data_IF_781363167110
#
_entry.id   IF_781363167110
#
_cell.length_a   1.000
_cell.length_b   1.000
_cell.length_c   1.000
_cell.angle_alpha   90.00
_cell.angle_beta   90.00
_cell.angle_gamma   90.00
#
_symmetry.space_group_name_H-M   'P 1'
#
loop_
_entity.id
_entity.type
_entity.pdbx_description
1 polymer ?
#
# COMPACT_ATOMS: atom_id res chain seq x y z
N UNK A 1 22.76 59.27 -81.66
CA UNK A 1 22.06 60.76 -81.45
C UNK A 1 22.36 60.99 -80.04
N UNK A 2 22.73 61.80 -79.34
CA UNK A 2 23.43 62.76 -78.38
C UNK A 2 22.64 62.59 -76.80
N UNK A 3 23.73 61.73 -76.18
CA UNK A 3 23.52 61.55 -74.64
C UNK A 3 24.32 62.44 -73.83
N UNK A 4 23.27 63.50 -73.29
CA UNK A 4 24.11 64.55 -72.31
C UNK A 4 24.49 64.44 -70.89
N UNK A 5 25.25 63.96 -70.56
CA UNK A 5 25.47 63.71 -68.94
C UNK A 5 25.28 65.12 -68.57
N UNK A 6 25.19 64.99 -66.72
CA UNK A 6 24.93 66.15 -66.55
C UNK A 6 25.98 65.84 -64.74
N UNK A 7 26.74 66.47 -64.55
CA UNK A 7 27.43 66.19 -63.28
C UNK A 7 26.62 67.26 -62.46
N UNK A 8 26.26 67.13 -61.07
CA UNK A 8 26.34 67.89 -59.61
C UNK A 8 26.88 67.54 -58.56
N UNK A 9 27.68 68.41 -57.98
CA UNK A 9 28.52 68.53 -57.21
C UNK A 9 28.12 67.63 -55.87
N UNK A 10 28.95 66.79 -55.61
CA UNK A 10 29.21 66.31 -53.99
C UNK A 10 29.07 66.81 -52.80
N UNK A 11 28.45 67.24 -51.77
CA UNK A 11 28.64 68.15 -50.87
C UNK A 11 28.89 67.58 -49.90
N UNK A 12 30.70 67.12 -49.28
CA UNK A 12 30.56 66.63 -48.03
C UNK A 12 30.18 67.01 -46.91
N UNK A 13 28.81 66.78 -46.13
CA UNK A 13 28.60 66.82 -44.99
C UNK A 13 29.68 66.17 -43.59
N UNK A 14 30.08 66.32 -42.70
CA UNK A 14 31.05 66.25 -42.19
C UNK A 14 30.05 66.05 -40.80
N UNK A 15 29.32 65.45 -40.21
CA UNK A 15 28.31 65.19 -39.22
C UNK A 15 29.58 64.56 -37.71
N UNK A 16 29.46 65.14 -37.35
CA UNK A 16 30.15 65.29 -35.62
C UNK A 16 29.09 63.43 -34.76
N UNK A 17 29.74 62.76 -34.55
CA UNK A 17 28.85 61.75 -34.35
C UNK A 17 28.90 61.71 -32.61
N UNK A 18 28.21 61.93 -31.87
CA UNK A 18 28.05 62.31 -30.43
C UNK A 18 27.60 60.90 -29.84
N UNK A 19 28.39 60.51 -29.20
CA UNK A 19 27.87 59.55 -28.94
C UNK A 19 26.63 59.25 -27.65
N UNK A 20 25.46 58.74 -27.86
CA UNK A 20 24.56 58.48 -26.84
C UNK A 20 24.90 57.58 -25.99
N UNK A 21 25.09 57.79 -25.10
CA UNK A 21 25.47 57.01 -23.62
C UNK A 21 23.75 56.66 -23.73
N UNK A 22 23.55 55.29 -24.01
CA UNK A 22 22.18 54.49 -23.34
C UNK A 22 22.33 54.23 -22.03
N UNK A 23 22.08 54.91 -20.69
CA UNK A 23 21.59 54.22 -19.93
C UNK A 23 20.88 53.31 -19.72
N UNK A 24 21.19 52.33 -19.51
CA UNK A 24 20.24 50.85 -19.17
C UNK A 24 20.02 51.71 -17.49
N UNK A 25 18.36 51.34 -16.88
CA UNK A 25 18.34 51.82 -15.79
C UNK A 25 18.63 50.19 -14.79
N UNK A 26 19.07 50.18 -14.17
CA UNK A 26 19.47 49.12 -13.18
C UNK A 26 17.87 47.85 -12.74
N UNK A 27 18.62 46.49 -12.95
CA UNK A 27 17.23 45.92 -12.90
C UNK A 27 17.32 45.45 -11.87
N UNK A 28 15.87 46.31 -11.25
CA UNK A 28 15.92 45.86 -9.38
C UNK A 28 16.13 44.65 -9.49
N UNK A 29 16.51 44.03 -8.17
CA UNK A 29 16.76 42.57 -8.03
C UNK A 29 14.90 42.04 -7.62
N UNK A 30 14.65 41.64 -8.66
CA UNK A 30 13.01 40.57 -8.44
C UNK A 30 13.66 40.01 -7.20
N UNK A 31 12.66 40.69 -6.15
CA UNK A 31 13.04 39.74 -4.86
C UNK A 31 12.27 38.31 -4.78
N UNK A 32 12.87 37.33 -4.51
CA UNK A 32 12.20 35.94 -4.56
C UNK A 32 10.73 35.80 -4.20
N UNK A 33 10.30 35.86 -5.12
CA UNK A 33 8.33 35.22 -4.84
C UNK A 33 8.47 34.34 -3.75
N UNK A 34 8.51 34.85 -2.32
CA UNK A 34 8.53 33.89 -1.30
C UNK A 34 6.94 32.54 -1.92
N UNK A 35 7.45 31.76 -2.13
CA UNK A 35 6.47 30.52 -2.31
C UNK A 35 5.43 30.46 -1.25
N UNK A 36 4.44 30.87 -1.73
CA UNK A 36 3.36 30.40 -0.60
C UNK A 36 3.39 29.22 -0.18
N UNK A 37 3.15 29.11 1.02
CA UNK A 37 3.01 27.94 1.68
C UNK A 37 2.16 27.27 1.10
N UNK A 38 2.66 25.88 0.32
CA UNK A 38 2.13 24.89 -0.27
C UNK A 38 0.87 24.07 0.52
N UNK A 39 -0.54 25.00 0.42
CA UNK A 39 -1.59 24.18 1.45
C UNK A 39 -1.54 23.01 0.91
N UNK A 40 -1.36 22.13 1.32
CA UNK A 40 -1.42 21.11 0.45
C UNK A 40 -2.54 20.63 1.73
N UNK A 41 -3.77 19.88 0.88
CA UNK A 41 -5.25 19.48 1.20
C UNK A 41 -4.61 18.03 2.09
N UNK A 42 -4.67 17.77 3.45
CA UNK A 42 -4.47 16.36 3.79
C UNK A 42 -5.70 15.84 4.54
N UNK A 43 -5.94 14.49 4.15
CA UNK A 43 -6.80 13.64 4.43
C UNK A 43 -6.74 12.67 5.44
N UNK A 44 -7.58 12.11 6.37
CA UNK A 44 -7.40 10.95 7.26
C UNK A 44 -8.38 10.05 7.41
N UNK A 45 -8.42 8.91 8.00
CA UNK A 45 -9.45 8.38 7.80
C UNK A 45 -10.77 8.96 8.60
N UNK A 46 -10.95 10.26 9.14
CA UNK A 46 -11.58 10.87 9.72
C UNK A 46 -13.03 11.42 8.27
N UNK A 47 -12.12 11.18 7.12
CA UNK A 47 -13.05 11.95 6.12
C UNK A 47 -13.72 10.40 5.37
N UNK A 48 -13.30 9.52 5.86
CA UNK A 48 -13.43 8.00 4.92
C UNK A 48 -15.19 7.79 5.62
N UNK A 49 -15.64 7.58 4.20
CA UNK A 49 -17.05 7.12 4.08
C UNK A 49 -17.82 5.91 4.01
N UNK A 50 -17.17 5.20 2.99
CA UNK A 50 -16.91 3.89 2.56
C UNK A 50 -15.33 3.27 2.20
N UNK A 51 -16.08 1.71 2.74
CA UNK A 51 -14.30 0.86 2.53
C UNK A 51 -14.82 0.09 1.98
N UNK A 52 -14.23 -0.61 0.95
CA UNK A 52 -14.17 -1.92 0.55
C UNK A 52 -12.63 -2.83 0.45
N UNK A 53 -12.68 -3.72 0.66
CA UNK A 53 -11.45 -4.67 1.08
C UNK A 53 -11.85 -6.25 0.43
N UNK A 54 -11.46 -6.35 -1.04
CA UNK A 54 -11.67 -7.70 -1.54
C UNK A 54 -10.18 -8.30 -1.29
N UNK A 55 -10.69 -9.75 -0.51
CA UNK A 55 -8.64 -10.85 -0.19
C UNK A 55 -9.35 -11.78 -1.34
N UNK A 56 -8.10 -11.93 -1.93
CA UNK A 56 -7.46 -12.78 -2.54
C UNK A 56 -7.19 -13.97 -1.87
N UNK A 57 -7.05 -15.40 -2.28
CA UNK A 57 -6.01 -16.27 -1.43
C UNK A 57 -4.71 -16.23 -1.90
N UNK A 58 -4.00 -15.15 -2.65
CA UNK A 58 -2.87 -14.94 -3.30
C UNK A 58 -1.79 -13.79 -2.67
N UNK A 59 -2.32 -13.62 -1.40
CA UNK A 59 -1.73 -12.56 -0.25
C UNK A 59 -2.11 -11.28 -0.71
N UNK A 60 -2.82 -10.84 -1.28
CA UNK A 60 -3.04 -10.11 -1.87
C UNK A 60 -4.59 -9.18 -1.82
N UNK A 61 -4.81 -8.16 -1.90
CA UNK A 61 -5.96 -7.52 -1.41
C UNK A 61 -5.92 -6.47 -2.22
N UNK A 62 -7.10 -6.31 -2.76
CA UNK A 62 -8.29 -4.59 -3.48
C UNK A 62 -8.82 -4.03 -2.52
N UNK A 63 -7.96 -2.45 -1.98
CA UNK A 63 -8.63 -1.87 -1.79
C UNK A 63 -9.37 -0.71 -1.98
N UNK A 64 -10.98 0.05 -2.12
CA UNK A 64 -11.45 0.66 -2.33
C UNK A 64 -11.79 1.88 -0.97
N UNK A 65 -11.39 3.11 -1.14
CA UNK A 65 -11.24 3.92 0.52
C UNK A 65 -11.96 5.20 -0.40
N UNK A 66 -13.15 5.51 -0.56
CA UNK A 66 -13.88 6.50 -0.77
C UNK A 66 -13.85 7.99 0.95
N UNK A 67 -13.78 8.80 0.11
CA UNK A 67 -13.78 9.95 1.27
C UNK A 67 -14.32 10.47 0.67
N UNK A 68 -14.64 11.88 1.25
CA UNK A 68 -15.30 13.45 1.68
C UNK A 68 -14.20 14.46 1.21
N UNK A 69 -13.68 14.94 0.37
CA UNK A 69 -12.66 16.27 0.66
C UNK A 69 -13.30 17.54 0.15
N UNK A 70 -12.38 18.47 0.59
CA UNK A 70 -12.52 19.79 -0.27
C UNK A 70 -11.31 20.14 -0.99
N UNK A 71 -11.33 19.85 -2.03
CA UNK A 71 -10.59 20.06 -3.13
C UNK A 71 -10.22 21.85 -3.58
N UNK A 72 -9.19 22.34 -3.35
CA UNK A 72 -8.98 24.02 -3.77
C UNK A 72 -9.48 23.84 -5.55
N UNK A 73 -9.49 25.21 -6.39
CA UNK A 73 -9.76 24.65 -7.57
C UNK A 73 -8.42 25.15 -8.11
N UNK A 74 -8.42 25.18 -9.49
CA UNK A 74 -6.36 24.97 -9.81
C UNK A 74 -6.04 23.79 -9.52
N UNK A 75 -4.43 23.74 -9.58
CA UNK A 75 -3.71 23.40 -9.05
C UNK A 75 -3.15 22.64 -7.64
N UNK A 76 -3.47 21.93 -7.35
CA UNK A 76 -2.90 22.17 -5.41
C UNK A 76 -2.63 20.34 -5.08
N UNK A 77 -2.11 20.38 -3.96
CA UNK A 77 -1.42 18.82 -3.51
C UNK A 77 -2.25 18.27 -2.62
N UNK A 78 -2.74 17.00 -3.09
CA UNK A 78 -3.50 16.22 -1.42
C UNK A 78 -2.47 15.43 -0.72
N UNK A 79 -2.58 14.99 0.46
CA UNK A 79 -1.47 14.31 1.16
C UNK A 79 -3.05 13.18 1.47
N UNK A 80 -3.01 11.95 1.10
CA UNK A 80 -4.07 11.08 1.63
C UNK A 80 -3.06 10.25 2.58
N UNK A 81 -3.64 10.18 3.64
CA UNK A 81 -3.09 9.12 4.66
C UNK A 81 -3.56 8.04 4.82
N UNK A 82 -3.03 7.42 6.05
CA UNK A 82 -3.59 5.79 6.65
C UNK A 82 -4.12 4.75 5.48
N UNK A 83 -3.27 4.98 4.44
CA UNK A 83 -2.79 3.75 3.36
C UNK A 83 -2.52 2.69 3.62
N UNK A 84 -2.75 1.31 3.71
CA UNK A 84 -1.74 -0.15 3.19
C UNK A 84 -0.13 0.11 3.49
N UNK A 85 0.57 0.32 4.02
CA UNK A 85 2.08 0.19 3.94
C UNK A 85 2.73 -0.97 3.02
N UNK A 86 1.66 -1.74 2.77
CA UNK A 86 2.30 -2.74 1.74
C UNK A 86 1.19 -2.45 0.36
N UNK A 87 0.45 -1.37 0.02
CA UNK A 87 0.57 -0.66 -0.82
C UNK A 87 1.49 -0.65 -2.13
N UNK A 88 0.94 -1.61 -3.68
CA UNK A 88 1.49 -1.22 -4.98
C UNK A 88 1.44 0.17 -5.41
N UNK A 89 2.13 1.20 -5.47
CA UNK A 89 2.21 2.34 -5.99
C UNK A 89 1.50 2.35 -7.27
N UNK A 90 2.00 1.26 -8.49
CA UNK A 90 1.67 1.01 -9.80
C UNK A 90 0.21 1.00 -9.78
N UNK A 91 -0.44 0.46 -9.08
CA UNK A 91 -2.16 0.00 -9.12
C UNK A 91 -2.55 0.96 -8.39
N UNK A 92 -2.23 2.38 -7.62
CA UNK A 92 -3.43 3.12 -7.12
C UNK A 92 -3.84 3.88 -8.29
N UNK A 93 -5.02 3.77 -8.28
CA UNK A 93 -6.25 4.70 -8.63
C UNK A 93 -6.92 5.85 -8.09
N UNK A 94 -7.12 7.43 -8.93
CA UNK A 94 -7.59 8.45 -8.06
C UNK A 94 -8.78 8.85 -8.68
N UNK A 95 -10.17 9.09 -8.32
CA UNK A 95 -11.15 9.59 -9.31
C UNK A 95 -11.92 9.89 -8.38
N UNK A 96 -12.20 10.99 -9.01
CA UNK A 96 -13.65 12.02 -8.32
C UNK A 96 -14.54 11.45 -8.65
N UNK A 97 -15.76 11.20 -7.99
CA UNK A 97 -16.92 10.15 -7.81
C UNK A 97 -18.26 11.31 -8.22
N UNK A 98 -17.81 12.42 -7.44
CA UNK A 98 -18.86 13.64 -7.76
C UNK A 98 -18.96 14.41 -9.37
N UNK A 99 -17.72 14.68 -9.68
CA UNK A 99 -17.33 15.33 -11.22
C UNK A 99 -16.29 14.56 -11.50
N UNK A 100 -16.30 13.20 -12.36
CA UNK A 100 -14.90 12.61 -12.64
C UNK A 100 -14.33 13.23 -13.67
N UNK A 101 -14.86 14.41 -14.73
CA UNK A 101 -13.99 15.18 -15.73
C UNK A 101 -13.67 16.07 -15.18
N UNK A 102 -13.40 16.77 -14.13
CA UNK A 102 -13.17 18.24 -13.80
C UNK A 102 -12.21 18.07 -12.57
N UNK A 103 -11.61 16.63 -12.17
CA UNK A 103 -10.78 16.48 -11.48
C UNK A 103 -9.76 15.52 -12.04
N UNK A 104 -8.54 15.94 -12.39
CA UNK A 104 -6.93 15.24 -13.00
C UNK A 104 -5.88 15.21 -12.20
N UNK A 105 -5.53 13.93 -12.17
CA UNK A 105 -4.50 13.51 -11.28
C UNK A 105 -3.00 13.91 -12.09
N UNK A 106 -2.44 14.74 -12.02
CA UNK A 106 -1.14 15.10 -12.66
C UNK A 106 0.02 14.31 -12.76
N UNK A 107 0.39 14.25 -11.18
CA UNK A 107 1.13 13.75 -10.75
C UNK A 107 0.90 12.87 -9.82
N UNK A 108 1.53 11.87 -8.89
CA UNK A 108 1.45 10.80 -7.96
C UNK A 108 2.43 10.24 -7.38
N UNK A 109 2.62 10.76 -6.27
CA UNK A 109 3.78 9.83 -5.36
C UNK A 109 3.45 9.30 -4.05
N UNK A 110 4.60 7.83 -3.90
CA UNK A 110 3.86 7.23 -2.67
C UNK A 110 5.27 7.68 -1.59
N UNK A 111 4.52 8.26 -0.61
CA UNK A 111 5.75 8.52 0.77
C UNK A 111 5.72 7.67 1.70
N UNK A 112 6.99 6.66 1.37
CA UNK A 112 7.28 5.40 2.19
C UNK A 112 7.89 5.90 3.51
N UNK A 113 8.55 7.14 3.55
CA UNK A 113 9.87 7.20 4.36
C UNK A 113 9.41 7.67 5.71
N UNK A 114 8.50 6.51 6.50
CA UNK A 114 7.72 6.51 8.03
C UNK A 114 9.42 6.84 8.80
N UNK A 115 8.64 7.99 9.84
CA UNK A 115 9.00 8.19 10.87
C UNK A 115 9.85 6.80 11.81
N UNK A 116 11.08 6.99 11.67
CA UNK A 116 11.68 6.35 12.14
C UNK A 116 12.90 6.53 12.83
N UNK A 117 13.89 6.27 13.58
CA UNK A 117 14.68 6.79 14.53
C UNK A 117 16.03 6.63 13.58
N UNK A 118 16.16 5.28 12.45
CA UNK A 118 17.39 5.52 11.92
C UNK A 118 17.29 6.64 10.54
N UNK A 119 15.90 6.64 10.21
CA UNK A 119 15.69 7.40 9.03
C UNK A 119 15.71 8.99 9.49
N UNK A 120 15.38 9.03 10.78
CA UNK A 120 15.58 10.81 11.48
C UNK A 120 16.85 11.12 11.45
N UNK A 121 18.02 9.73 11.69
CA UNK A 121 19.43 10.16 11.79
C UNK A 121 19.65 10.58 10.39
N UNK A 122 19.16 9.32 9.34
CA UNK A 122 19.55 9.88 7.83
C UNK A 122 19.60 11.25 7.55
N UNK A 123 18.27 11.78 7.64
CA UNK A 123 17.73 12.89 7.51
C UNK A 123 18.64 14.50 7.96
N UNK A 124 18.97 13.93 9.07
CA UNK A 124 20.16 14.96 10.23
C UNK A 124 21.74 14.97 9.71
N UNK A 125 22.22 14.16 8.92
CA UNK A 125 23.46 14.60 8.34
C UNK A 125 23.73 15.82 7.76
N UNK A 126 24.97 16.38 8.50
CA UNK A 126 25.04 17.53 7.86
C UNK A 126 24.51 18.55 8.95
N UNK A 127 23.64 17.94 9.71
CA UNK A 127 22.79 19.23 10.43
C UNK A 127 23.42 18.91 12.25
N UNK A 128 22.79 19.88 13.23
CA UNK A 128 23.06 19.92 14.06
C UNK A 128 21.99 19.53 15.38
N UNK A 129 22.11 18.39 16.27
CA UNK A 129 21.39 17.50 16.82
C UNK A 129 21.64 17.97 18.60
N UNK A 130 20.98 17.79 19.79
CA UNK A 130 21.26 17.49 21.02
C UNK A 130 21.59 16.56 21.51
N UNK A 131 22.69 16.17 21.70
CA UNK A 131 23.33 14.90 22.78
C UNK A 131 23.21 14.40 24.12
N UNK A 132 22.13 13.75 24.65
CA UNK A 132 22.06 13.80 26.26
C UNK A 132 22.43 12.89 26.77
N UNK A 133 23.21 13.35 27.58
CA UNK A 133 23.79 12.41 28.56
C UNK A 133 23.63 12.15 30.20
N UNK A 134 23.01 11.22 30.76
CA UNK A 134 23.08 11.03 32.02
C UNK A 134 24.27 10.35 32.80
N UNK A 135 24.19 11.81 33.83
CA UNK A 135 25.64 11.33 34.81
C UNK A 135 25.01 11.13 36.10
N UNK A 136 25.23 9.77 36.34
CA UNK A 136 24.88 9.44 37.74
C UNK A 136 25.99 9.32 38.67
N UNK A 137 25.57 10.58 40.09
CA UNK A 137 26.81 10.34 40.97
C UNK A 137 26.02 10.24 41.92
N UNK A 138 26.82 9.73 43.27
CA UNK A 138 26.07 8.49 44.21
C UNK A 138 24.95 9.05 44.73
N UNK A 139 24.09 10.28 44.83
CA UNK A 139 22.85 11.14 44.96
C UNK A 139 22.31 11.88 44.28
N UNK A 140 22.83 12.48 42.84
CA UNK A 140 22.37 13.19 42.01
C UNK A 140 22.01 12.25 40.83
N UNK A 141 21.18 12.32 39.59
CA UNK A 141 21.09 12.29 38.33
C UNK A 141 20.95 13.48 37.67
N UNK A 142 22.22 14.05 36.79
CA UNK A 142 22.18 15.40 36.39
C UNK A 142 22.66 14.68 34.71
N UNK A 143 21.56 15.68 33.68
CA UNK A 143 21.36 15.47 32.56
C UNK A 143 22.81 16.50 31.72
N UNK A 144 23.06 16.36 30.91
CA UNK A 144 24.25 16.70 30.48
C UNK A 144 23.70 16.73 28.59
N UNK A 145 23.69 18.47 27.99
CA UNK A 145 23.34 18.48 26.95
C UNK A 145 24.66 18.75 26.02
N UNK A 146 24.76 18.26 25.03
CA UNK A 146 25.80 18.11 24.31
C UNK A 146 25.66 18.84 22.62
N UNK A 147 25.36 19.71 22.53
CA UNK A 147 25.32 20.07 20.77
C UNK A 147 26.36 19.32 19.90
N UNK A 148 26.19 18.60 19.11
CA UNK A 148 26.76 17.41 18.07
C UNK A 148 26.17 17.92 16.57
N UNK A 149 26.85 17.81 15.68
CA UNK A 149 26.83 17.85 13.92
C UNK A 149 26.97 16.27 13.55
N UNK A 150 26.02 16.23 13.27
CA UNK A 150 25.93 14.54 12.50
C UNK A 150 26.76 14.60 11.23
N UNK A 151 28.11 14.32 11.03
CA UNK A 151 28.54 13.58 9.83
C UNK A 151 28.30 12.65 9.05
N UNK A 152 27.86 12.00 9.61
CA UNK A 152 27.79 10.77 8.63
C UNK A 152 26.81 9.57 9.50
N UNK A 153 25.89 8.83 8.75
CA UNK A 153 24.84 7.64 9.79
C UNK A 153 24.97 6.50 8.64
N UNK A 154 26.08 5.55 8.46
CA UNK A 154 25.82 4.53 7.83
C UNK A 154 26.24 2.54 8.19
N UNK A 155 25.64 2.87 9.64
CA UNK A 155 25.59 1.68 10.48
C UNK A 155 25.89 2.35 12.06
N UNK A 156 26.61 3.44 11.91
CA UNK A 156 27.06 4.03 13.04
C UNK A 156 26.92 5.57 12.72
N UNK A 157 26.86 6.40 13.56
CA UNK A 157 26.73 8.17 13.99
C UNK A 157 28.21 8.39 13.70
N UNK A 158 28.79 9.30 13.08
CA UNK A 158 29.73 9.56 12.95
C UNK A 158 29.78 11.44 13.12
N UNK A 159 29.73 12.26 14.83
CA UNK A 159 29.43 13.06 15.50
C UNK A 159 30.79 14.14 14.91
N UNK A 160 30.58 15.51 14.95
CA UNK A 160 31.57 16.35 15.28
C UNK A 160 31.16 17.35 16.59
N UNK A 161 32.05 17.88 17.34
CA UNK A 161 31.63 18.21 18.95
C UNK A 161 33.11 18.84 19.02
N UNK A 162 32.81 20.44 19.89
CA UNK A 162 34.12 20.92 20.02
C UNK A 162 34.97 21.07 18.59
N UNK A 163 34.85 20.80 17.44
CA UNK A 163 35.42 20.49 16.92
C UNK A 163 36.07 19.36 15.86
N UNK A 164 36.10 18.50 16.72
CA UNK A 164 36.57 17.39 17.05
C UNK A 164 35.81 16.13 16.44
N UNK A 165 36.27 15.42 15.24
CA UNK A 165 35.20 14.00 14.82
C UNK A 165 35.07 12.89 16.14
N UNK A 166 34.28 12.06 16.27
CA UNK A 166 34.16 11.07 17.58
C UNK A 166 33.39 10.08 16.62
N UNK A 167 33.51 9.07 16.99
CA UNK A 167 32.75 7.73 16.75
C UNK A 167 32.85 7.27 17.90
N UNK A 168 31.45 6.03 18.18
CA UNK A 168 31.48 5.08 19.12
C UNK A 168 30.81 5.73 20.52
N UNK A 169 30.28 7.37 20.37
CA UNK A 169 29.82 7.87 21.54
C UNK A 169 28.40 7.29 22.07
N UNK A 170 27.82 6.90 23.04
CA UNK A 170 26.73 6.58 23.07
C UNK A 170 25.79 7.70 23.73
N UNK A 171 25.06 8.31 23.57
CA UNK A 171 23.98 8.99 24.24
C UNK A 171 22.88 8.40 24.41
N UNK A 172 22.33 8.71 26.16
CA UNK A 172 20.99 8.03 26.13
C UNK A 172 19.41 8.29 25.41
N UNK A 173 19.50 9.39 24.55
CA UNK A 173 19.05 10.13 23.93
C UNK A 173 19.66 11.01 23.08
N UNK A 174 18.57 11.38 21.72
CA UNK A 174 18.72 12.73 20.84
C UNK A 174 17.98 13.62 20.54
N UNK A 175 17.79 14.85 20.94
CA UNK A 175 17.25 15.55 20.87
C UNK A 175 16.91 16.02 19.39
N UNK A 176 15.92 16.07 18.39
CA UNK A 176 15.97 17.12 17.50
C UNK A 176 15.29 18.27 17.22
N UNK A 177 16.08 19.46 16.61
CA UNK A 177 15.31 20.55 16.85
C UNK A 177 13.65 20.63 16.06
N UNK A 178 13.60 20.09 14.86
CA UNK A 178 12.39 20.09 13.78
C UNK A 178 12.16 18.36 13.47
N UNK A 179 10.91 18.15 12.77
CA UNK A 179 10.57 16.90 12.05
C UNK A 179 11.13 17.53 10.99
N UNK A 180 11.36 16.89 9.58
CA UNK A 180 12.07 16.85 8.63
C UNK A 180 10.87 16.64 7.61
N UNK A 181 10.13 17.83 7.15
CA UNK A 181 9.15 17.71 6.31
C UNK A 181 9.11 16.62 5.19
N UNK A 182 9.70 15.92 5.03
CA UNK A 182 9.67 14.50 3.75
C UNK A 182 9.80 13.22 4.89
N UNK A 183 9.42 13.36 6.03
CA UNK A 183 8.97 11.93 7.24
C UNK A 183 7.86 12.41 7.42
N UNK A 184 7.08 11.11 7.34
CA UNK A 184 5.58 10.86 7.28
C UNK A 184 5.37 9.96 8.65
N UNK A 185 4.77 9.93 9.48
CA UNK A 185 4.05 9.53 10.55
C UNK A 185 3.78 8.12 10.27
N UNK A 186 2.73 7.99 8.99
CA UNK A 186 1.88 6.82 8.14
C UNK A 186 2.35 6.88 6.93
N UNK A 187 1.72 6.17 5.82
CA UNK A 187 2.19 5.78 5.12
C UNK A 187 1.59 6.52 3.83
N UNK A 188 1.58 7.42 3.18
CA UNK A 188 0.82 8.37 2.80
C UNK A 188 0.86 8.77 1.03
N UNK A 189 0.28 8.50 0.64
CA UNK A 189 -0.17 9.05 -0.88
C UNK A 189 -0.39 10.44 -1.36
N UNK A 190 0.41 10.72 -2.01
CA UNK A 190 0.52 12.52 -2.73
C UNK A 190 0.27 12.26 -4.11
N UNK A 191 -1.15 13.39 -4.41
CA UNK A 191 -1.08 13.66 -5.81
C UNK A 191 -1.11 14.94 -5.78
N UNK A 192 -0.53 15.46 -6.91
CA UNK A 192 -0.87 17.01 -7.48
C UNK A 192 -2.02 17.23 -8.23
N UNK A 193 -3.04 17.53 -8.19
CA UNK A 193 -4.42 17.72 -8.48
C UNK A 193 -4.55 18.84 -9.52
N UNK A 194 -5.60 18.73 -10.57
CA UNK A 194 -5.77 20.16 -11.26
C UNK A 194 -7.18 19.92 -11.16
N UNK A 195 -8.01 20.68 -10.63
CA UNK A 195 -9.62 20.57 -10.15
C UNK A 195 -9.88 22.16 -10.84
N UNK A 196 -10.45 21.86 -11.99
CA UNK A 196 -11.53 22.67 -12.30
C UNK A 196 -13.01 22.87 -12.16
N UNK A 197 -13.87 22.11 -11.18
CA UNK A 197 -14.90 21.61 -11.14
C UNK A 197 -15.32 23.14 -9.31
N UNK A 198 -16.26 22.06 -8.70
CA UNK A 198 -16.03 22.93 -7.09
C UNK A 198 -15.43 22.44 -6.21
N UNK A 199 -16.02 22.64 -5.27
CA UNK A 199 -14.57 22.57 -3.98
C UNK A 199 -14.97 21.10 -3.39
N UNK A 200 -15.98 20.92 -3.37
CA UNK A 200 -16.36 19.48 -2.31
C UNK A 200 -16.69 18.43 -3.22
N UNK A 201 -16.07 17.27 -2.99
CA UNK A 201 -15.85 16.08 -3.80
C UNK A 201 -15.74 14.85 -3.00
N UNK A 202 -16.81 13.89 -3.07
CA UNK A 202 -16.50 12.65 -3.03
C UNK A 202 -15.50 11.92 -4.03
N UNK A 203 -14.11 11.64 -3.42
CA UNK A 203 -13.20 10.43 -4.02
C UNK A 203 -13.28 9.13 -3.70
N UNK A 204 -12.51 8.30 -4.90
CA UNK A 204 -12.46 7.15 -4.55
C UNK A 204 -11.11 7.10 -4.88
N UNK A 205 -10.24 6.32 -3.57
CA UNK A 205 -8.28 5.96 -4.21
C UNK A 205 -9.04 4.46 -4.00
N UNK A 206 -8.55 3.77 -5.27
CA UNK A 206 -8.29 2.08 -5.24
C UNK A 206 -7.06 1.19 -5.14
N UNK A 207 -6.30 0.69 -4.51
CA UNK A 207 -5.13 0.39 -4.90
C UNK A 207 -4.96 -1.32 -4.17
N UNK A 208 -4.12 -1.84 -4.49
CA UNK A 208 -3.36 -3.67 -4.46
C UNK A 208 -2.70 -3.35 -3.32
N UNK A 209 -2.71 -4.17 -1.94
CA UNK A 209 -2.14 -4.02 -0.97
C UNK A 209 -1.20 -5.50 -0.99
N UNK A 210 -0.47 -6.04 -0.33
CA UNK A 210 -0.05 -7.36 -0.10
C UNK A 210 -0.11 -7.55 1.53
N UNK A 211 0.96 -8.76 2.40
CA UNK A 211 -0.16 -9.36 3.54
C UNK A 211 -1.23 -9.03 3.72
N UNK A 212 -2.37 -9.65 3.02
CA UNK A 212 -3.71 -9.72 3.20
C UNK A 212 -3.99 -11.41 2.48
N UNK A 213 -4.32 -12.44 3.51
CA UNK A 213 -4.92 -13.06 2.98
C UNK A 213 -5.82 -14.22 3.70
N UNK A 214 -6.50 -15.19 3.45
CA UNK A 214 -7.27 -15.62 3.93
C UNK A 214 -7.62 -17.28 3.56
N UNK A 215 -8.20 -17.91 4.53
CA UNK A 215 -8.57 -19.35 4.44
C UNK A 215 -9.73 -19.96 4.66
N UNK A 216 -10.20 -20.92 4.05
CA UNK A 216 -11.01 -21.50 4.99
C UNK A 216 -11.31 -22.76 5.62
N UNK A 217 -11.72 -22.57 6.24
CA UNK A 217 -11.29 -24.32 7.54
C UNK A 217 -12.77 -24.40 7.95
N UNK A 218 -12.44 -25.86 7.77
CA UNK A 218 -14.33 -26.72 7.84
C UNK A 218 -14.05 -27.63 8.80
N UNK A 219 -14.83 -27.38 9.92
CA UNK A 219 -14.93 -28.66 10.65
C UNK A 219 -16.40 -29.61 10.32
N UNK A 220 -16.30 -30.76 10.03
CA UNK A 220 -17.06 -31.95 9.99
C UNK A 220 -17.52 -33.25 10.79
N UNK A 221 -18.54 -32.81 11.78
CA UNK A 221 -18.91 -33.24 13.08
C UNK A 221 -19.99 -34.41 12.25
N UNK A 222 -19.68 -35.72 12.53
CA UNK A 222 -20.27 -37.20 12.25
C UNK A 222 -20.72 -37.24 13.43
N UNK A 223 -22.30 -37.90 13.04
CA UNK A 223 -22.97 -38.67 14.09
C UNK A 223 -22.53 -40.28 14.55
N UNK A 224 -22.77 -40.27 15.72
CA UNK A 224 -22.44 -41.77 16.04
C UNK A 224 -23.18 -42.84 15.44
N UNK A 225 -23.66 -42.74 14.33
CA UNK A 225 -24.31 -44.17 13.76
C UNK A 225 -23.96 -44.10 12.00
N UNK A 226 -23.02 -42.93 12.08
CA UNK A 226 -22.69 -42.51 10.34
C UNK A 226 -23.05 -41.82 9.57
N UNK A 227 -24.72 -41.70 10.09
CA UNK A 227 -25.81 -41.28 8.86
C UNK A 227 -25.79 -40.19 8.29
N UNK A 228 -25.59 -39.27 9.41
CA UNK A 228 -25.49 -37.68 9.60
C UNK A 228 -24.25 -37.08 9.93
N UNK A 229 -24.04 -35.53 9.45
CA UNK A 229 -23.21 -35.19 9.95
C UNK A 229 -23.32 -33.62 10.13
N UNK A 230 -22.42 -32.71 10.80
CA UNK A 230 -22.83 -31.59 10.84
C UNK A 230 -21.27 -30.38 10.30
N UNK A 231 -21.70 -29.47 9.44
CA UNK A 231 -20.62 -29.36 8.90
C UNK A 231 -20.48 -27.56 9.45
N UNK A 232 -19.30 -26.74 10.07
CA UNK A 232 -18.98 -25.37 10.51
C UNK A 232 -17.63 -25.01 9.26
N UNK A 233 -17.98 -23.91 8.82
CA UNK A 233 -17.31 -23.33 8.42
C UNK A 233 -16.75 -22.03 8.07
N UNK A 234 -15.23 -21.93 8.31
CA UNK A 234 -15.23 -20.48 8.90
C UNK A 234 -13.80 -19.90 8.36
N UNK A 235 -14.32 -18.68 7.95
CA UNK A 235 -12.94 -17.41 7.04
C UNK A 235 -11.81 -17.55 8.03
N UNK A 236 -10.53 -18.13 8.25
CA UNK A 236 -9.51 -16.97 8.82
C UNK A 236 -8.90 -16.05 7.74
N UNK A 237 -8.52 -14.79 7.94
CA UNK A 237 -8.18 -13.68 7.41
C UNK A 237 -7.08 -13.11 8.71
N UNK A 238 -6.00 -13.33 7.45
CA UNK A 238 -5.09 -12.48 7.99
C UNK A 238 -4.68 -10.89 7.37
N UNK A 239 -4.23 -9.69 8.56
CA UNK A 239 -3.71 -8.83 7.91
C UNK A 239 -2.88 -8.46 8.34
N UNK A 240 -1.66 -8.81 7.98
CA UNK A 240 0.16 -7.71 7.61
C UNK A 240 -0.05 -6.55 6.74
N UNK A 241 -0.90 -5.43 6.67
CA UNK A 241 -0.94 -4.69 5.60
C UNK A 241 -0.20 -3.43 6.38
N UNK A 242 -0.34 -3.13 7.60
CA UNK A 242 0.79 -2.17 8.26
C UNK A 242 -0.47 -0.89 8.18
N UNK A 243 -1.91 -1.35 7.76
CA UNK A 243 -2.95 -0.83 8.30
C UNK A 243 -4.40 -1.12 9.16
N UNK A 244 -5.38 -0.45 9.67
CA UNK A 244 -6.86 -1.42 10.02
C UNK A 244 -7.86 -0.58 8.89
N UNK A 245 -8.38 -1.62 8.84
CA UNK A 245 -9.66 -1.49 7.44
C UNK A 245 -10.96 -1.49 9.18
N UNK A 246 -11.42 -0.30 9.08
CA UNK A 246 -12.59 0.11 9.92
C UNK A 246 -13.88 -0.30 9.15
N UNK A 247 -14.78 -0.83 9.78
CA UNK A 247 -15.68 -1.10 9.31
C UNK A 247 -16.38 -0.88 7.82
N UNK A 248 -15.30 -1.95 7.08
CA UNK A 248 -15.11 -2.17 5.64
C UNK A 248 -16.37 -3.07 5.31
N UNK A 249 -16.60 -2.55 4.11
CA UNK A 249 -17.34 -4.44 3.43
C UNK A 249 -16.07 -5.36 2.70
N UNK A 250 -16.40 -6.38 3.69
CA UNK A 250 -15.62 -7.47 3.63
C UNK A 250 -15.82 -8.08 2.28
N UNK A 251 -14.82 -8.93 1.18
CA UNK A 251 -15.04 -9.28 0.39
C UNK A 251 -13.95 -10.70 0.08
N UNK A 252 -14.47 -12.25 -0.24
CA UNK A 252 -13.38 -12.50 -0.45
C UNK A 252 -13.38 -13.43 -1.83
N UNK A 253 -12.32 -13.71 -2.35
CA UNK A 253 -12.01 -14.09 -4.09
C UNK A 253 -11.51 -15.41 -3.76
N UNK A 254 -12.17 -16.33 -4.35
CA UNK A 254 -11.25 -18.00 -4.57
C UNK A 254 -11.36 -18.13 -5.84
N UNK A 255 -10.12 -18.79 -6.33
CA UNK A 255 -10.00 -19.21 -7.61
C UNK A 255 -7.98 -18.41 -8.35
N UNK A 256 -7.43 -19.32 -9.16
CA UNK A 256 -6.34 -18.79 -9.47
C UNK A 256 -6.32 -16.92 -10.14
N UNK A 257 -5.83 -16.27 -9.26
CA UNK A 257 -5.55 -14.98 -10.49
C UNK A 257 -4.98 -14.88 -11.11
N UNK A 258 -4.80 -15.30 -12.64
CA UNK A 258 -4.25 -14.44 -13.71
C UNK A 258 -3.52 -13.82 -13.40
N UNK A 259 -1.84 -13.74 -13.18
CA UNK A 259 -0.61 -12.17 -12.77
C UNK A 259 0.03 -12.45 -13.94
N UNK A 260 0.23 -11.42 -14.51
CA UNK A 260 0.81 -11.01 -15.64
C UNK A 260 2.37 -11.04 -14.32
N UNK A 261 3.32 -12.75 -14.44
CA UNK A 261 4.26 -12.39 -13.43
C UNK A 261 5.70 -12.40 -14.41
N UNK A 262 6.29 -11.08 -14.03
CA UNK A 262 7.56 -11.20 -14.38
C UNK A 262 8.27 -12.54 -14.11
N UNK A 263 8.52 -13.25 -15.48
CA UNK A 263 9.20 -14.74 -15.33
C UNK A 263 10.02 -15.06 -14.65
N UNK A 264 10.06 -15.93 -13.03
CA UNK A 264 10.76 -16.60 -12.29
C UNK A 264 10.10 -17.87 -12.34
N UNK A 265 10.48 -19.41 -13.20
CA UNK A 265 10.01 -20.40 -13.26
C UNK A 265 9.78 -21.03 -12.06
N UNK A 266 8.73 -21.54 -11.96
CA UNK A 266 8.43 -23.14 -11.59
C UNK A 266 7.00 -23.56 -11.86
N UNK A 267 6.42 -24.84 -12.48
CA UNK A 267 5.84 -25.43 -12.50
C UNK A 267 5.12 -26.30 -11.24
N UNK A 268 4.10 -26.03 -11.00
CA UNK A 268 2.75 -27.63 -11.15
C UNK A 268 1.66 -27.15 -10.96
N UNK A 269 0.48 -27.54 -11.35
CA UNK A 269 -1.10 -27.13 -11.44
C UNK A 269 -1.83 -28.68 -10.70
N UNK A 270 -2.86 -28.14 -10.03
CA UNK A 270 -3.93 -28.96 -9.96
C UNK A 270 -4.94 -28.59 -9.64
N UNK A 271 -6.31 -28.44 -10.13
CA UNK A 271 -7.33 -28.03 -10.01
C UNK A 271 -8.40 -29.17 -9.33
N UNK A 272 -9.35 -28.78 -8.15
CA UNK A 272 -10.53 -29.53 -8.08
C UNK A 272 -11.57 -28.83 -7.50
N UNK A 273 -13.16 -28.56 -8.22
CA UNK A 273 -13.99 -28.24 -8.03
C UNK A 273 -14.38 -28.65 -6.85
N UNK A 274 -15.48 -27.82 -6.36
CA UNK A 274 -16.67 -28.35 -5.28
C UNK A 274 -17.48 -27.13 -5.34
N UNK A 275 -18.88 -27.70 -5.59
CA UNK A 275 -19.92 -26.74 -5.46
C UNK A 275 -20.75 -27.14 -4.04
N UNK A 276 -21.35 -26.18 -3.43
CA UNK A 276 -22.00 -26.17 -1.96
C UNK A 276 -23.34 -25.30 -1.99
N UNK A 277 -24.04 -25.95 -1.32
CA UNK A 277 -24.95 -24.86 -0.93
C UNK A 277 -25.34 -25.25 0.44
N UNK A 278 -25.69 -24.24 1.27
CA UNK A 278 -26.48 -23.75 2.65
C UNK A 278 -26.41 -22.71 2.90
N UNK A 279 -27.49 -22.21 3.46
CA UNK A 279 -28.02 -20.50 3.25
C UNK A 279 -26.69 -19.71 4.01
N UNK A 280 -25.54 -18.63 3.22
CA UNK A 280 -24.44 -18.42 3.42
C UNK A 280 -25.21 -17.04 4.24
N UNK A 281 -24.01 -17.06 5.74
CA UNK A 281 -23.34 -16.03 6.35
C UNK A 281 -22.98 -14.63 5.25
N UNK A 282 -22.45 -15.33 4.13
CA UNK A 282 -22.01 -14.74 3.03
C UNK A 282 -22.62 -14.91 1.95
N UNK A 283 -23.15 -14.20 1.04
CA UNK A 283 -23.53 -14.18 -0.31
C UNK A 283 -22.53 -14.58 -1.47
N UNK A 284 -22.86 -15.37 -2.40
CA UNK A 284 -21.86 -16.18 -3.12
C UNK A 284 -22.10 -15.38 -4.37
N UNK A 285 -21.04 -14.81 -5.48
CA UNK A 285 -21.69 -14.48 -6.88
C UNK A 285 -20.68 -15.33 -7.52
N UNK A 286 -20.93 -16.08 -8.45
CA UNK A 286 -20.05 -16.44 -9.94
C UNK A 286 -19.41 -15.32 -10.63
N UNK A 287 -18.39 -15.29 -10.44
CA UNK A 287 -17.49 -14.07 -11.16
C UNK A 287 -16.92 -14.22 -12.46
N UNK A 288 -17.13 -15.27 -13.43
CA UNK A 288 -16.14 -15.67 -14.27
C UNK A 288 -15.83 -17.30 -13.99
N UNK A 289 -14.05 -17.47 -13.84
CA UNK A 289 -14.17 -18.53 -13.02
C UNK A 289 -13.41 -18.50 -11.68
N UNK A 290 -13.80 -17.34 -10.99
CA UNK A 290 -14.03 -16.98 -9.84
C UNK A 290 -15.03 -17.22 -8.97
N UNK A 291 -14.64 -17.35 -7.72
CA UNK A 291 -16.10 -17.36 -6.58
C UNK A 291 -15.82 -16.27 -5.54
N UNK A 292 -16.89 -15.10 -5.77
CA UNK A 292 -17.08 -14.33 -4.96
C UNK A 292 -17.64 -14.12 -3.42
N UNK A 293 -17.33 -14.34 -2.49
CA UNK A 293 -17.94 -14.06 -1.41
C UNK A 293 -17.91 -12.93 -0.27
N UNK A 294 -18.94 -12.47 -0.24
CA UNK A 294 -19.58 -11.33 0.57
C UNK A 294 -19.77 -11.19 1.87
N UNK A 295 -19.50 -10.71 2.65
CA UNK A 295 -19.58 -11.02 4.05
C UNK A 295 -21.40 -9.94 4.34
N UNK A 296 -21.62 -10.55 4.92
CA UNK A 296 -23.47 -9.18 5.11
C UNK A 296 -23.88 -9.04 5.78
N UNK A 297 -22.35 -8.02 6.60
CA UNK A 297 -22.13 -7.40 7.51
C UNK A 297 -20.90 -6.02 7.29
N UNK A 298 -20.67 -5.60 7.80
CA UNK A 298 -19.46 -4.60 7.60
C UNK A 298 -18.57 -4.64 9.02
N UNK A 299 -16.99 -5.12 8.68
CA UNK A 299 -16.44 -5.72 9.70
C UNK A 299 -15.07 -4.61 9.91
N UNK A 300 -14.56 -4.61 10.82
CA UNK A 300 -13.29 -4.27 11.10
C UNK A 300 -12.32 -4.86 11.14
N UNK A 301 -11.04 -4.98 10.70
CA UNK A 301 -10.01 -5.55 9.91
C UNK A 301 -8.52 -5.05 10.83
N UNK A 302 -8.03 -5.33 11.96
CA UNK A 302 -7.05 -4.43 12.27
C UNK A 302 -5.91 -4.73 12.01
N UNK A 303 -4.66 -4.15 11.74
CA UNK A 303 -3.08 -4.13 11.91
C UNK A 303 -3.18 -5.67 12.48
N UNK A 304 -2.01 -5.84 11.62
CA UNK A 304 -1.75 -7.55 12.94
C UNK A 304 -2.64 -8.59 13.47
N UNK A 305 -3.90 -8.24 13.00
CA UNK A 305 -4.62 -9.33 13.55
C UNK A 305 -5.28 -10.39 12.41
N UNK A 306 -5.19 -11.62 13.08
CA UNK A 306 -5.67 -12.63 12.65
C UNK A 306 -7.46 -13.18 13.44
N UNK A 307 -8.43 -13.06 12.45
CA UNK A 307 -9.47 -12.88 12.68
C UNK A 307 -10.20 -13.93 11.58
N UNK A 308 -11.21 -14.49 12.22
CA UNK A 308 -12.02 -15.85 11.97
C UNK A 308 -13.22 -15.12 11.81
N UNK A 309 -14.07 -15.15 10.90
CA UNK A 309 -15.52 -14.91 10.38
C UNK A 309 -16.39 -16.13 9.97
N UNK A 310 -17.55 -16.33 10.45
CA UNK A 310 -18.72 -17.51 10.20
C UNK A 310 -18.30 -17.62 8.66
N UNK A 311 -18.70 -18.60 7.91
CA UNK A 311 -18.99 -18.47 6.33
C UNK A 311 -20.41 -19.27 6.08
N UNK A 312 -20.21 -20.64 6.59
CA UNK A 312 -21.25 -21.17 6.51
C UNK A 312 -21.66 -22.13 7.98
N UNK A 313 -22.94 -22.99 7.64
CA UNK A 313 -22.85 -24.30 8.72
C UNK A 313 -24.34 -24.81 7.90
N UNK A 314 -24.11 -26.19 8.31
CA UNK A 314 -25.16 -26.72 8.28
C UNK A 314 -25.30 -27.85 9.16
N UNK A 315 -26.47 -28.36 9.51
CA UNK A 315 -26.88 -29.37 10.94
C UNK A 315 -27.02 -30.70 10.08
N UNK A 316 -27.10 -31.57 10.29
CA UNK A 316 -27.56 -33.17 10.47
C UNK A 316 -28.20 -33.28 8.88
N UNK A 317 -26.96 -33.34 7.86
CA UNK A 317 -27.33 -33.38 6.65
C UNK A 317 -26.81 -34.76 6.25
N UNK A 318 -27.73 -35.65 5.48
CA UNK A 318 -27.42 -37.34 5.12
C UNK A 318 -25.84 -37.09 4.76
N UNK A 319 -25.13 -38.52 5.54
CA UNK A 319 -23.70 -39.00 4.94
C UNK A 319 -23.86 -40.08 4.84
N UNK A 320 -23.14 -40.43 3.57
CA UNK A 320 -22.54 -41.99 3.23
C UNK A 320 -21.54 -42.62 3.49
N UNK A 321 -20.92 -42.85 4.46
CA UNK A 321 -19.72 -43.82 4.93
C UNK A 321 -19.00 -44.81 3.65
N UNK A 322 -17.77 -44.50 3.04
CA UNK A 322 -17.39 -45.61 2.29
C UNK A 322 -16.08 -46.01 2.53
N UNK A 323 -15.68 -47.76 2.46
CA UNK A 323 -14.74 -48.01 2.94
C UNK A 323 -14.04 -47.78 1.10
N UNK A 324 -12.92 -47.47 1.01
CA UNK A 324 -11.92 -47.92 0.04
C UNK A 324 -10.74 -48.32 0.44
N UNK A 325 -10.42 -49.26 -0.87
CA UNK A 325 -8.91 -49.83 -0.57
C UNK A 325 -8.54 -48.96 -1.91
N UNK A 326 -7.55 -48.72 -2.34
CA UNK A 326 -7.00 -48.13 -3.33
C UNK A 326 -5.87 -49.16 -3.76
N UNK A 327 -5.96 -49.58 -4.68
CA UNK A 327 -5.31 -51.06 -5.66
C UNK A 327 -3.86 -50.25 -6.39
N UNK A 328 -3.15 -50.99 -5.66
CA UNK A 328 -1.74 -50.68 -6.11
C UNK A 328 -0.97 -51.00 -7.80
N UNK A 329 -0.46 -50.18 -8.16
CA UNK A 329 0.10 -50.49 -10.00
C UNK A 329 0.93 -51.97 -9.43
N UNK A 330 1.40 -52.12 -8.53
CA UNK A 330 1.91 -53.78 -8.54
C UNK A 330 1.36 -54.78 -8.36
N UNK A 331 0.18 -54.52 -7.91
CA UNK A 331 -0.69 -55.64 -8.07
C UNK A 331 -1.17 -56.42 -9.30
N UNK A 332 -0.56 -55.63 -10.55
CA UNK A 332 -1.05 -55.80 -11.81
C UNK A 332 0.08 -56.37 -12.67
N UNK A 333 1.64 -55.53 -12.03
CA UNK A 333 2.86 -55.97 -12.51
C UNK A 333 3.79 -56.86 -12.41
N UNK A 334 3.59 -57.13 -10.94
CA UNK A 334 4.50 -58.13 -10.23
C UNK A 334 3.15 -59.10 -9.85
N UNK A 335 3.33 -60.68 -10.78
CA UNK A 335 2.84 -62.02 -10.90
C UNK A 335 3.77 -62.92 -9.67
N UNK A 336 4.16 -62.20 -8.55
CA UNK A 336 4.75 -63.09 -6.93
C UNK A 336 3.45 -63.51 -6.46
N UNK A 337 3.75 -64.55 -6.49
CA UNK A 337 2.74 -65.45 -4.73
C UNK A 337 1.33 -65.34 -5.09
N UNK A 338 0.46 -66.18 -6.07
CA UNK A 338 -0.92 -65.87 -5.47
C UNK A 338 -1.34 -66.48 -4.33
N UNK A 339 -1.83 -65.86 -3.56
CA UNK A 339 -2.17 -66.10 -2.44
C UNK A 339 -1.26 -65.37 -1.03
N UNK A 340 -0.66 -64.93 -1.13
CA UNK A 340 0.34 -64.36 -0.34
C UNK A 340 -0.41 -62.88 0.14
N UNK A 341 -1.11 -62.89 1.45
CA UNK A 341 -1.81 -61.38 1.96
C UNK A 341 -0.92 -60.33 1.88
N UNK A 342 -1.58 -59.19 1.37
CA UNK A 342 -1.31 -58.28 1.72
C UNK A 342 -1.93 -57.38 2.06
N UNK A 343 -1.21 -56.70 2.88
CA UNK A 343 -1.31 -55.80 4.35
C UNK A 343 -2.18 -54.54 3.66
N UNK A 344 -3.13 -53.56 3.27
CA UNK A 344 -3.19 -52.16 2.68
C UNK A 344 -4.12 -52.03 3.65
N UNK A 345 -4.44 -50.28 3.44
CA UNK A 345 -4.85 -49.28 4.37
C UNK A 345 -6.22 -48.74 3.82
N UNK A 346 -7.01 -49.62 4.46
CA UNK A 346 -8.92 -48.84 3.90
C UNK A 346 -8.90 -47.66 4.14
N UNK A 347 -8.94 -46.61 3.50
CA UNK A 347 -9.58 -45.25 3.64
C UNK A 347 -10.57 -44.85 3.73
N UNK A 348 -11.24 -44.66 4.80
CA UNK A 348 -12.63 -43.94 5.48
C UNK A 348 -12.86 -42.88 4.52
N UNK A 349 -13.85 -42.42 3.98
CA UNK A 349 -14.57 -41.38 3.14
C UNK A 349 -16.23 -41.34 3.60
N UNK A 350 -16.63 -39.89 4.18
CA UNK A 350 -18.05 -39.24 4.10
C UNK A 350 -18.21 -39.05 3.14
N UNK A 351 -19.15 -39.11 2.07
CA UNK A 351 -19.93 -38.56 1.05
C UNK A 351 -21.01 -38.18 1.30
N UNK A 352 -21.13 -36.93 1.02
CA UNK A 352 -22.60 -36.22 0.72
C UNK A 352 -22.88 -34.99 -0.34
N UNK A 353 -24.00 -35.06 -0.94
CA UNK A 353 -24.45 -34.14 -1.64
C UNK A 353 -24.27 -32.52 -1.22
N UNK A 354 -24.38 -31.36 -2.10
CA UNK A 354 -24.25 -30.73 -2.11
C UNK A 354 -25.46 -29.86 -3.09
N UNK A 355 -26.39 -29.86 -2.22
CA UNK A 355 -28.19 -29.51 -2.94
C UNK A 355 -28.66 -28.20 -2.22
#
# INVERSE_FOLDING_TARGET
MSAKFWFAPLILVVGALVPVSVQRPPLSPVAPRAAAPDSAATTTLDDQVELAVTVYNSDIALVRDVRNLQLARGTSNLHFMDIAATVNPATVHFRSLTEPSRVSVLEQNYEYDLLEPEKLLRKYVGRDVTLVRTRRNDNTTREEDVTARLLSFNNAPVWQIGGEIITGMQADHIRFPELPGNLYSRPTLIWTLNNTGGARHRVEASYLASKLSWNADYVLTVARDDKAADIDGWVTLVNGSGTSFRNATLQLVAGDLNRVRQVIDRLSASSARMEAAAAPVMAQEAFSDYHLYTLGRKTTINNSETKQVSMLGATAFPVQKRYVVDGQATYYRNAQHPGAPVRDVVQVYYQFKNE
#
